data_IF_298413311703
#
_entry.id   IF_298413311703
#
_cell.length_a   1.000
_cell.length_b   1.000
_cell.length_c   1.000
_cell.angle_alpha   90.00
_cell.angle_beta   90.00
_cell.angle_gamma   90.00
#
_symmetry.space_group_name_H-M   'P 1'
#
loop_
_entity.id
_entity.type
_entity.pdbx_description
1 polymer ?
#
# COMPACT_ATOMS: atom_id res chain seq x y z
N UNK A 1 13.97 -19.54 -18.72
CA UNK A 1 12.44 -19.72 -18.82
C UNK A 1 11.56 -20.32 -16.89
N UNK A 2 12.25 -20.29 -16.48
CA UNK A 2 11.84 -21.15 -15.08
C UNK A 2 11.07 -20.31 -14.16
N UNK A 3 11.38 -18.84 -14.22
CA UNK A 3 10.34 -18.31 -13.11
C UNK A 3 9.12 -17.66 -13.59
N UNK A 4 8.87 -18.11 -14.87
CA UNK A 4 7.78 -17.82 -15.19
C UNK A 4 6.94 -17.60 -13.82
N UNK A 5 5.90 -19.18 -13.79
CA UNK A 5 4.73 -19.09 -13.09
C UNK A 5 5.33 -18.62 -11.64
N UNK A 6 6.06 -18.29 -11.02
CA UNK A 6 6.60 -17.31 -9.70
C UNK A 6 6.37 -15.85 -10.18
N UNK A 7 6.42 -15.57 -11.37
CA UNK A 7 6.13 -13.59 -11.78
C UNK A 7 4.41 -14.04 -12.19
N UNK A 8 3.83 -15.03 -12.55
CA UNK A 8 2.14 -14.74 -12.96
C UNK A 8 1.55 -15.05 -11.59
N UNK A 9 2.27 -15.87 -10.67
CA UNK A 9 1.83 -15.71 -8.96
C UNK A 9 1.84 -14.51 -8.69
N UNK A 10 3.01 -13.76 -9.15
CA UNK A 10 3.12 -12.42 -8.24
C UNK A 10 2.34 -11.07 -8.98
N UNK A 11 2.27 -11.15 -10.50
CA UNK A 11 0.92 -11.19 -11.35
C UNK A 11 -0.16 -10.99 -10.43
N UNK A 12 -0.75 -12.28 -10.41
CA UNK A 12 -2.26 -12.32 -9.67
C UNK A 12 -2.27 -11.91 -8.50
N UNK A 13 -1.12 -11.81 -7.47
CA UNK A 13 -1.57 -11.40 -6.67
C UNK A 13 -1.59 -10.11 -6.62
N UNK A 14 -0.79 -9.30 -7.86
CA UNK A 14 -0.87 -7.40 -8.12
C UNK A 14 -2.42 -7.35 -8.31
N UNK A 15 -3.06 -7.86 -9.22
CA UNK A 15 -4.12 -7.32 -10.18
C UNK A 15 -5.29 -7.49 -9.19
N UNK A 16 -5.15 -8.60 -7.91
CA UNK A 16 -6.20 -8.62 -7.19
C UNK A 16 -6.09 -7.70 -6.11
N UNK A 17 -5.05 -6.93 -5.26
CA UNK A 17 -4.78 -5.85 -4.49
C UNK A 17 -4.40 -4.68 -5.02
N UNK A 18 -3.67 -4.15 -5.89
CA UNK A 18 -3.50 -3.29 -6.53
C UNK A 18 -3.98 -1.82 -6.17
N UNK A 19 -5.45 -1.77 -6.63
CA UNK A 19 -7.16 -1.10 -5.97
C UNK A 19 -7.41 -1.15 -4.37
N UNK A 20 -7.07 -1.74 -3.57
CA UNK A 20 -7.03 -2.01 -2.29
C UNK A 20 -7.12 -0.50 -1.43
N UNK A 21 -8.08 0.00 -1.31
CA UNK A 21 -8.05 1.28 -0.47
C UNK A 21 -7.67 1.27 1.11
N UNK A 22 -6.58 2.29 1.65
CA UNK A 22 -6.23 2.16 2.98
C UNK A 22 -6.54 2.13 4.18
N UNK A 23 -8.18 2.33 4.00
CA UNK A 23 -8.68 1.40 4.84
C UNK A 23 -8.94 -0.39 5.22
N UNK A 24 -8.84 -0.63 4.27
CA UNK A 24 -9.07 -2.10 3.77
C UNK A 24 -7.73 -3.04 4.13
N UNK A 25 -6.55 -1.90 3.67
CA UNK A 25 -5.06 -2.46 4.07
C UNK A 25 -4.78 -2.28 5.65
N UNK A 26 -5.57 -1.50 6.32
CA UNK A 26 -5.56 -1.31 7.70
C UNK A 26 -6.39 -2.67 8.59
N UNK A 27 -7.43 -3.20 7.88
CA UNK A 27 -8.53 -4.23 8.45
C UNK A 27 -7.68 -5.61 9.04
N UNK A 28 -7.32 -5.56 10.22
CA UNK A 28 -6.59 -6.80 11.02
C UNK A 28 -7.75 -8.20 10.92
N UNK A 29 -8.94 -8.19 10.34
CA UNK A 29 -9.25 -8.96 10.30
C UNK A 29 -9.08 -10.47 9.21
N UNK A 30 -7.99 -9.98 8.75
CA UNK A 30 -7.12 -10.91 7.65
C UNK A 30 -6.44 -11.09 8.91
N UNK A 31 -6.03 -12.82 8.74
CA UNK A 31 -4.70 -13.16 9.88
C UNK A 31 -4.28 -14.57 8.92
N UNK A 32 -3.03 -14.34 8.98
CA UNK A 32 -2.08 -15.35 8.34
C UNK A 32 -1.11 -15.85 10.11
N UNK A 33 -1.50 -17.13 10.19
CA UNK A 33 -1.02 -17.81 11.28
C UNK A 33 -0.63 -17.19 12.03
N UNK A 34 0.14 -16.26 13.04
CA UNK A 34 0.23 -15.64 14.14
C UNK A 34 0.25 -14.20 13.45
N UNK A 35 0.28 -13.61 12.62
CA UNK A 35 0.29 -12.50 11.94
C UNK A 35 -1.38 -11.45 11.44
N UNK A 36 -1.48 -10.59 11.54
CA UNK A 36 -2.94 -10.10 11.45
C UNK A 36 -2.67 -9.09 10.58
N UNK A 37 -3.34 -8.92 9.75
CA UNK A 37 -3.66 -7.22 8.82
C UNK A 37 -3.23 -7.94 7.24
N UNK A 38 -4.12 -7.34 6.41
CA UNK A 38 -3.87 -7.37 4.82
C UNK A 38 -2.67 -6.35 4.74
N UNK A 39 -2.13 -5.97 4.77
CA UNK A 39 -0.46 -5.29 4.64
C UNK A 39 0.23 -6.30 5.26
N UNK A 40 0.31 -7.30 5.87
CA UNK A 40 0.85 -8.48 6.47
C UNK A 40 1.02 -9.14 5.02
N UNK A 41 0.17 -9.47 3.97
CA UNK A 41 0.09 -10.59 3.39
C UNK A 41 1.00 -9.95 2.22
N UNK A 42 1.40 -8.57 1.82
CA UNK A 42 2.47 -8.16 1.11
C UNK A 42 3.72 -8.00 1.63
N UNK A 43 3.95 -7.81 3.06
CA UNK A 43 5.01 -7.78 3.48
C UNK A 43 5.73 -9.42 3.50
N UNK A 44 4.54 -10.78 3.81
CA UNK A 44 4.87 -12.31 3.95
C UNK A 44 5.28 -12.08 2.77
N UNK A 45 4.76 -11.76 1.77
CA UNK A 45 5.37 -12.32 0.19
C UNK A 45 6.35 -11.93 0.02
N UNK A 46 6.68 -10.63 -0.07
CA UNK A 46 7.59 -9.87 -0.37
C UNK A 46 9.15 -10.80 0.61
N UNK A 47 8.97 -10.76 1.71
CA UNK A 47 10.24 -11.43 2.34
C UNK A 47 10.53 -13.23 2.07
N UNK A 48 9.26 -13.44 1.51
CA UNK A 48 9.04 -15.33 0.92
C UNK A 48 9.88 -15.12 -0.13
N UNK A 49 9.65 -14.05 -0.91
CA UNK A 49 10.55 -13.88 -2.28
C UNK A 49 12.05 -13.30 -2.19
N UNK A 50 12.46 -12.45 -0.93
CA UNK A 50 13.71 -12.34 -0.94
C UNK A 50 14.66 -13.77 -0.04
N UNK A 51 13.87 -14.35 0.83
CA UNK A 51 14.20 -15.82 1.36
C UNK A 51 14.73 -16.33 0.08
N UNK A 52 13.72 -16.76 -1.10
CA UNK A 52 14.13 -17.68 -1.71
C UNK A 52 15.56 -17.29 -2.13
N UNK A 53 15.39 -15.91 -2.78
CA UNK A 53 16.91 -15.05 -3.49
C UNK A 53 18.15 -15.97 -2.80
N UNK A 54 18.04 -15.63 -1.17
CA UNK A 54 18.97 -15.95 -0.41
C UNK A 54 19.38 -17.32 -0.53
N UNK A 55 17.97 -17.65 -0.68
CA UNK A 55 18.81 -19.37 -0.61
C UNK A 55 19.45 -19.60 -2.25
N UNK A 56 18.49 -19.53 -3.14
CA UNK A 56 19.10 -19.66 -4.44
C UNK A 56 20.60 -19.54 -4.37
N UNK A 57 20.81 -17.89 -3.97
CA UNK A 57 22.49 -17.60 -4.17
C UNK A 57 23.42 -18.60 -3.55
N UNK A 58 22.63 -18.83 -2.45
CA UNK A 58 23.60 -20.04 -1.52
C UNK A 58 23.41 -21.21 -2.31
N UNK A 59 22.87 -21.27 -3.01
CA UNK A 59 22.95 -22.90 -3.17
C UNK A 59 23.94 -22.61 -5.20
N UNK A 60 23.88 -21.25 -5.84
CA UNK A 60 24.71 -21.00 -6.13
C UNK A 60 25.93 -21.41 -5.93
N UNK A 61 25.78 -20.35 -4.79
CA UNK A 61 27.49 -20.65 -4.24
C UNK A 61 28.31 -21.62 -4.16
N UNK A 62 27.52 -22.72 -3.46
CA UNK A 62 27.80 -23.78 -3.23
C UNK A 62 27.95 -24.83 -4.63
N UNK A 63 27.04 -24.70 -5.67
CA UNK A 63 27.27 -25.70 -6.85
C UNK A 63 28.62 -24.73 -7.88
N UNK A 64 29.50 -23.93 -7.09
CA UNK A 64 30.67 -23.28 -7.73
C UNK A 64 30.30 -22.50 -9.04
N UNK A 65 29.07 -22.22 -9.29
CA UNK A 65 28.50 -21.26 -10.55
C UNK A 65 28.76 -19.75 -9.88
N UNK A 66 30.11 -19.36 -10.29
CA UNK A 66 30.35 -17.52 -10.41
C UNK A 66 29.15 -16.85 -11.09
N UNK A 67 29.01 -15.88 -10.84
CA UNK A 67 27.95 -14.55 -11.45
C UNK A 67 29.02 -14.32 -12.57
N UNK A 68 28.51 -13.98 -13.92
CA UNK A 68 29.62 -13.69 -15.14
C UNK A 68 29.27 -11.77 -14.70
N UNK A 69 30.01 -11.13 -15.66
CA UNK A 69 29.91 -9.47 -15.53
C UNK A 69 28.34 -9.24 -16.88
N UNK A 70 28.06 -10.41 -17.14
CA UNK A 70 27.23 -10.24 -18.04
C UNK A 70 25.41 -10.28 -17.24
N UNK A 71 25.55 -11.63 -16.88
CA UNK A 71 24.71 -11.61 -15.55
C UNK A 71 24.75 -11.06 -14.68
N UNK A 72 25.58 -10.19 -13.96
CA UNK A 72 25.04 -8.85 -13.31
C UNK A 72 24.44 -7.79 -13.81
N UNK A 73 25.02 -7.37 -15.35
CA UNK A 73 24.40 -6.06 -15.41
C UNK A 73 22.93 -6.72 -16.38
N UNK A 74 22.99 -7.59 -16.51
CA UNK A 74 21.08 -8.59 -16.81
C UNK A 74 20.49 -8.56 -15.58
N UNK A 75 20.92 -9.20 -14.21
CA UNK A 75 20.57 -9.07 -13.70
C UNK A 75 19.89 -7.53 -13.28
N UNK A 76 20.77 -6.63 -13.00
CA UNK A 76 20.35 -4.89 -13.06
C UNK A 76 19.51 -4.27 -14.11
N UNK A 77 19.35 -4.78 -15.44
CA UNK A 77 18.32 -4.58 -16.05
C UNK A 77 17.11 -5.50 -16.02
N UNK A 78 16.89 -6.72 -15.71
CA UNK A 78 15.52 -6.98 -15.19
C UNK A 78 15.09 -6.31 -13.98
N UNK A 79 16.02 -5.95 -12.89
CA UNK A 79 15.45 -5.19 -12.01
C UNK A 79 14.40 -3.62 -12.26
N UNK A 80 15.42 -3.60 -13.41
CA UNK A 80 14.72 -2.27 -13.73
C UNK A 80 13.55 -2.52 -14.55
N UNK A 81 13.23 -3.42 -15.43
CA UNK A 81 12.13 -3.69 -16.01
C UNK A 81 11.00 -4.30 -15.19
N UNK A 82 11.15 -5.23 -13.74
CA UNK A 82 10.42 -5.37 -12.35
C UNK A 82 9.77 -4.02 -12.14
N UNK A 83 10.51 -2.96 -11.48
CA UNK A 83 10.17 -2.00 -11.54
C UNK A 83 9.49 -1.02 -12.16
N UNK A 84 9.75 -0.62 -13.47
CA UNK A 84 8.59 -0.33 -14.33
C UNK A 84 7.71 -1.12 -14.76
N UNK A 85 7.48 -2.12 -14.30
CA UNK A 85 6.03 -2.77 -14.42
C UNK A 85 4.99 -2.85 -13.57
N UNK A 86 5.92 -2.52 -12.48
CA UNK A 86 4.95 -2.47 -10.94
C UNK A 86 4.13 -0.97 -10.95
N UNK A 87 5.03 -0.01 -12.04
CA UNK A 87 4.20 1.46 -12.29
C UNK A 87 2.82 0.99 -13.14
N UNK A 88 3.08 0.19 -13.94
CA UNK A 88 1.96 -0.22 -15.15
C UNK A 88 0.66 -0.92 -14.51
N UNK A 89 0.59 -1.66 -13.12
CA UNK A 89 -0.03 -2.53 -12.58
C UNK A 89 -1.54 -1.86 -12.53
N UNK A 90 -2.71 -1.90 -12.88
CA UNK A 90 -4.06 -1.57 -12.64
C UNK A 90 -3.99 0.21 -13.44
N UNK A 91 -3.53 0.60 -14.43
CA UNK A 91 -3.05 1.30 -15.32
C UNK A 91 -4.06 1.04 -16.63
N UNK A 92 -5.29 2.01 -16.63
CA UNK A 92 -6.36 1.78 -18.02
C UNK A 92 -6.13 2.04 -19.01
N UNK A 93 -6.43 1.06 -20.06
CA UNK A 93 -5.67 1.32 -21.51
C UNK A 93 -6.58 2.58 -21.95
N UNK A 94 -7.54 3.69 -21.47
CA UNK A 94 -8.46 4.59 -21.73
C UNK A 94 -7.22 5.84 -21.98
N UNK A 95 -6.27 5.54 -21.03
CA UNK A 95 -5.41 6.91 -20.61
C UNK A 95 -3.75 7.02 -21.47
N UNK A 96 -3.59 5.49 -21.60
CA UNK A 96 -2.15 5.34 -22.29
C UNK A 96 -1.57 5.81 -23.14
N UNK A 97 -2.61 6.30 -24.12
CA UNK A 97 -2.66 7.28 -25.03
C UNK A 97 -2.59 8.91 -24.64
N UNK A 98 -3.49 9.40 -24.01
CA UNK A 98 -3.49 11.03 -23.35
C UNK A 98 -2.26 11.42 -23.12
N UNK A 99 -2.21 12.50 -23.49
CA UNK A 99 -0.76 13.29 -23.21
C UNK A 99 -0.85 13.76 -22.14
N UNK A 100 0.14 13.57 -21.02
CA UNK A 100 -0.24 14.18 -19.20
C UNK A 100 0.03 15.38 -19.77
N UNK A 101 0.58 16.64 -20.16
CA UNK A 101 0.99 17.82 -20.76
C UNK A 101 1.49 18.26 -22.19
N UNK A 102 1.70 19.30 -23.06
CA UNK A 102 2.02 19.75 -23.95
C UNK A 102 3.53 19.33 -23.66
N UNK A 103 3.98 18.62 -24.27
CA UNK A 103 5.16 18.47 -25.28
C UNK A 103 6.06 17.16 -24.42
N UNK A 104 4.71 16.41 -23.71
CA UNK A 104 5.50 15.47 -22.72
C UNK A 104 5.02 14.23 -23.38
N UNK A 105 5.28 12.88 -23.20
CA UNK A 105 5.11 11.48 -23.58
C UNK A 105 3.78 10.71 -22.62
N UNK A 106 2.93 10.52 -23.93
CA UNK A 106 2.37 9.96 -23.16
C UNK A 106 2.49 8.32 -22.91
N UNK A 107 2.09 7.53 -21.95
CA UNK A 107 2.64 5.98 -21.55
C UNK A 107 3.03 5.50 -22.39
N UNK A 108 1.69 5.03 -23.71
CA UNK A 108 1.93 4.30 -25.05
C UNK A 108 3.74 4.61 -25.65
N UNK A 109 3.71 5.84 -25.66
CA UNK A 109 4.93 6.20 -26.45
C UNK A 109 6.24 6.09 -25.78
N UNK A 110 6.36 6.15 -24.32
CA UNK A 110 7.59 5.90 -22.99
C UNK A 110 7.30 4.31 -23.25
N UNK A 111 6.73 3.44 -23.53
CA UNK A 111 6.58 1.71 -23.70
C UNK A 111 7.17 1.21 -24.83
N UNK A 112 6.57 2.20 -26.09
CA UNK A 112 7.16 1.63 -27.18
C UNK A 112 8.52 1.80 -27.50
N UNK A 113 8.97 3.42 -26.89
CA UNK A 113 9.98 3.83 -27.03
C UNK A 113 11.26 3.16 -26.24
N UNK A 114 10.67 2.34 -24.92
CA UNK A 114 11.66 1.49 -24.29
C UNK A 114 12.04 0.47 -24.88
N UNK A 115 10.95 -0.68 -25.34
CA UNK A 115 11.32 -1.70 -26.16
C UNK A 115 11.76 -1.29 -27.49
N UNK A 116 12.04 -0.60 -28.21
CA UNK A 116 12.44 -0.70 -29.31
C UNK A 116 13.99 -0.06 -29.10
N UNK A 117 13.80 0.29 -28.45
CA UNK A 117 15.50 1.08 -27.72
C UNK A 117 16.28 -0.69 -27.39
N UNK A 118 15.72 -1.51 -27.03
CA UNK A 118 16.19 -2.94 -26.19
C UNK A 118 16.44 -3.36 -27.33
N UNK A 119 15.50 -3.45 -28.49
CA UNK A 119 15.82 -4.13 -29.38
C UNK A 119 17.38 -3.83 -30.33
N UNK A 120 17.27 -2.29 -30.30
CA UNK A 120 18.29 -1.54 -31.08
C UNK A 120 19.37 -1.62 -30.58
N UNK A 121 19.49 -2.04 -28.79
CA UNK A 121 21.03 -2.21 -27.99
C UNK A 121 21.70 -3.61 -28.70
N UNK A 122 20.10 -4.46 -28.40
CA UNK A 122 20.82 -6.36 -28.75
C UNK A 122 21.34 -6.40 -29.74
N UNK A 123 20.61 -5.47 -31.04
CA UNK A 123 20.97 -5.99 -32.52
C UNK A 123 22.49 -5.49 -32.47
N UNK A 124 22.75 -4.78 -31.89
CA UNK A 124 24.60 -3.75 -31.53
C UNK A 124 25.06 -4.91 -30.79
N UNK A 125 24.45 -5.43 -30.23
CA UNK A 125 25.70 -6.48 -29.37
C UNK A 125 25.77 -7.70 -30.27
N UNK A 126 24.63 -8.21 -31.08
CA UNK A 126 24.52 -9.48 -31.77
C UNK A 126 25.60 -8.82 -32.81
N UNK A 127 25.60 -8.12 -33.34
CA UNK A 127 26.48 -7.26 -34.62
C UNK A 127 27.97 -7.51 -34.74
N UNK A 128 28.33 -6.96 -33.06
CA UNK A 128 29.20 -7.10 -32.50
C UNK A 128 30.17 -8.47 -32.07
N UNK A 129 29.27 -9.80 -32.04
CA UNK A 129 29.59 -10.64 -31.34
C UNK A 129 29.87 -11.71 -32.38
N UNK A 130 29.27 -12.10 -33.53
CA UNK A 130 29.11 -12.46 -34.80
C UNK A 130 30.03 -12.29 -35.67
N UNK A 131 31.21 -11.78 -35.50
CA UNK A 131 32.52 -11.22 -36.21
C UNK A 131 32.07 -10.39 -37.62
N UNK A 132 31.10 -9.43 -37.90
CA UNK A 132 30.40 -9.06 -38.89
C UNK A 132 31.29 -7.81 -38.67
N UNK A 133 31.31 -7.06 -39.67
CA UNK A 133 32.29 -5.78 -39.51
C UNK A 133 31.07 -4.42 -38.78
N UNK A 134 31.30 -4.61 -37.47
CA UNK A 134 30.45 -3.72 -36.52
C UNK A 134 29.51 -2.61 -37.59
N UNK A 135 28.41 -2.67 -37.45
CA UNK A 135 27.83 -1.37 -38.05
C UNK A 135 26.73 -1.02 -36.98
N UNK A 136 25.86 0.34 -37.20
CA UNK A 136 25.03 0.38 -36.84
C UNK A 136 23.54 -0.45 -36.58
N UNK A 137 22.68 -1.26 -36.37
CA UNK A 137 21.74 -1.94 -37.01
C UNK A 137 20.78 -1.16 -37.70
N UNK A 138 19.53 -1.03 -38.28
CA UNK A 138 18.69 -0.97 -38.76
C UNK A 138 17.50 -1.32 -37.76
N UNK A 139 16.07 -0.46 -37.47
CA UNK A 139 15.15 -0.93 -36.60
C UNK A 139 14.45 -2.12 -37.81
N UNK A 140 14.72 -2.49 -39.01
CA UNK A 140 14.04 -3.87 -39.51
C UNK A 140 15.27 -4.84 -39.33
N UNK A 141 16.27 -4.68 -38.94
CA UNK A 141 17.51 -5.83 -38.68
C UNK A 141 17.16 -5.89 -37.05
N UNK A 142 17.20 -5.07 -36.48
CA UNK A 142 16.44 -5.10 -34.73
C UNK A 142 15.60 -5.61 -34.21
N UNK A 143 14.40 -5.64 -35.40
CA UNK A 143 13.17 -6.58 -35.22
C UNK A 143 13.31 -7.64 -35.76
N UNK A 144 14.01 -8.34 -36.97
CA UNK A 144 14.31 -9.86 -37.41
C UNK A 144 14.97 -10.42 -36.11
N UNK A 145 15.82 -9.67 -35.37
CA UNK A 145 16.81 -10.41 -34.94
C UNK A 145 16.23 -11.39 -33.69
N UNK A 146 14.73 -10.62 -33.45
CA UNK A 146 14.14 -10.99 -32.02
C UNK A 146 12.37 -11.67 -32.33
N UNK A 147 12.05 -11.66 -33.74
CA UNK A 147 10.89 -12.47 -34.66
C UNK A 147 10.20 -11.49 -34.31
N UNK A 148 10.39 -9.86 -34.24
CA UNK A 148 9.25 -9.43 -34.70
C UNK A 148 8.74 -8.50 -35.13
N UNK A 149 7.55 -7.57 -35.64
CA UNK A 149 7.41 -6.55 -36.21
C UNK A 149 8.02 -5.18 -36.51
N UNK A 150 8.75 -4.74 -37.28
CA UNK A 150 9.61 -3.69 -37.34
C UNK A 150 8.57 -2.45 -36.57
N UNK A 151 7.46 -2.30 -36.49
CA UNK A 151 6.41 -1.28 -35.83
C UNK A 151 5.49 -2.21 -35.18
N UNK A 152 5.22 -1.97 -33.66
CA UNK A 152 4.44 -2.57 -32.78
C UNK A 152 3.20 -1.70 -33.65
N UNK A 153 1.50 -2.33 -33.48
CA UNK A 153 0.62 -1.68 -33.97
C UNK A 153 0.44 -0.92 -33.05
N UNK A 154 -0.24 0.38 -33.57
CA UNK A 154 -0.35 1.75 -32.76
C UNK A 154 -1.53 1.42 -31.81
N UNK A 155 -2.69 0.46 -32.41
CA UNK A 155 -3.96 0.37 -31.41
C UNK A 155 -4.10 -0.73 -30.14
N UNK A 156 -2.73 -1.51 -30.50
CA UNK A 156 -2.84 -2.41 -28.33
C UNK A 156 -2.70 -2.13 -27.84
N UNK A 157 -3.61 -2.18 -27.01
CA UNK A 157 -3.70 -2.80 -25.47
C UNK A 157 -2.72 -2.55 -24.61
N UNK A 158 -2.57 -1.74 -23.36
CA UNK A 158 -1.93 -1.60 -22.53
C UNK A 158 -0.70 -3.09 -22.34
N UNK A 159 -1.80 -4.30 -22.41
CA UNK A 159 -1.31 -5.47 -21.85
C UNK A 159 -0.74 -6.14 -23.47
N UNK A 160 -0.82 -5.88 -24.30
CA UNK A 160 -0.44 -6.34 -25.67
C UNK A 160 0.61 -5.75 -25.54
N UNK A 161 0.99 -4.26 -25.32
CA UNK A 161 1.99 -3.73 -25.25
C UNK A 161 2.84 -4.17 -24.66
N UNK A 162 2.47 -4.23 -23.05
CA UNK A 162 3.46 -4.90 -22.26
C UNK A 162 3.77 -6.52 -22.87
N UNK A 163 3.28 -7.54 -22.87
CA UNK A 163 3.54 -8.82 -23.79
C UNK A 163 4.35 -8.64 -24.91
N UNK A 164 4.44 -8.00 -25.74
CA UNK A 164 5.42 -7.67 -26.67
C UNK A 164 6.82 -7.18 -25.79
N UNK A 165 7.48 -6.16 -25.15
CA UNK A 165 8.53 -6.10 -24.58
C UNK A 165 8.89 -6.70 -23.79
N UNK A 166 7.87 -7.63 -22.70
CA UNK A 166 8.52 -8.82 -21.72
C UNK A 166 8.77 -10.07 -22.29
N UNK A 167 8.21 -10.37 -23.89
CA UNK A 167 9.28 -11.29 -24.67
C UNK A 167 10.36 -11.24 -25.72
N UNK A 168 10.72 -9.74 -25.63
CA UNK A 168 11.27 -9.33 -26.37
C UNK A 168 12.61 -9.17 -25.26
N UNK A 169 12.27 -8.79 -24.11
CA UNK A 169 13.13 -8.38 -22.54
C UNK A 169 13.79 -10.66 -22.67
N UNK A 170 12.80 -10.98 -22.25
CA UNK A 170 13.47 -12.45 -21.67
C UNK A 170 13.97 -13.17 -23.07
N UNK A 171 13.76 -13.12 -24.15
CA UNK A 171 14.45 -13.35 -25.52
C UNK A 171 16.52 -13.21 -25.37
N UNK A 172 15.91 -11.77 -25.11
CA UNK A 172 17.43 -11.02 -24.77
C UNK A 172 18.41 -11.54 -23.87
N UNK A 173 17.28 -11.62 -22.81
CA UNK A 173 18.14 -12.75 -21.20
C UNK A 173 18.60 -13.71 -21.70
N UNK A 174 17.60 -14.66 -22.21
CA UNK A 174 18.35 -16.12 -22.72
C UNK A 174 19.46 -16.24 -23.66
N UNK A 175 19.75 -15.62 -24.51
CA UNK A 175 20.83 -15.10 -25.53
C UNK A 175 22.18 -14.71 -24.44
N UNK A 176 21.54 -13.61 -24.06
CA UNK A 176 23.18 -13.46 -23.74
C UNK A 176 23.54 -12.98 -21.92
N UNK A 177 22.71 -14.50 -21.78
CA UNK A 177 23.13 -14.85 -20.22
C UNK A 177 24.22 -15.49 -20.05
N UNK A 178 24.81 -16.36 -21.50
CA UNK A 178 25.84 -17.17 -21.65
C UNK A 178 27.37 -16.63 -21.72
N UNK A 179 27.02 -15.63 -22.23
CA UNK A 179 28.36 -14.49 -22.51
C UNK A 179 29.49 -14.89 -21.04
N UNK A 180 30.35 -14.82 -21.76
CA UNK A 180 31.73 -14.82 -20.63
C UNK A 180 32.00 -13.76 -20.90
N UNK A 181 33.20 -13.74 -19.46
CA UNK A 181 33.75 -12.23 -19.41
C UNK A 181 34.52 -11.78 -20.41
N UNK A 182 35.13 -12.94 -21.05
CA UNK A 182 36.22 -12.23 -22.44
C UNK A 182 35.06 -11.69 -22.94
N UNK A 183 33.99 -12.52 -23.65
CA UNK A 183 33.25 -11.86 -24.93
C UNK A 183 33.09 -10.45 -24.69
N UNK A 184 32.35 -10.10 -22.90
CA UNK A 184 31.57 -8.62 -22.84
C UNK A 184 32.60 -7.52 -23.33
N UNK A 185 33.66 -7.69 -23.30
CA UNK A 185 34.69 -6.59 -23.50
C UNK A 185 35.23 -6.41 -25.17
N UNK A 186 34.18 -7.01 -25.86
CA UNK A 186 34.26 -7.44 -27.37
C UNK A 186 33.79 -5.70 -27.79
N UNK A 187 34.47 -5.09 -28.76
CA UNK A 187 33.86 -3.68 -28.88
C UNK A 187 32.86 -3.56 -29.71
N UNK A 188 31.75 -3.02 -29.41
CA UNK A 188 30.59 -2.81 -30.40
C UNK A 188 30.28 -1.29 -30.77
N UNK A 189 29.75 -1.27 -31.86
CA UNK A 189 29.56 0.17 -32.67
C UNK A 189 28.13 1.08 -32.81
N UNK A 190 27.54 2.03 -32.41
CA UNK A 190 26.58 2.42 -32.52
C UNK A 190 27.11 3.83 -32.79
N UNK A 191 26.17 4.95 -32.77
CA UNK A 191 25.91 6.31 -32.91
C UNK A 191 27.25 7.02 -32.07
N UNK A 192 27.61 6.60 -31.36
CA UNK A 192 29.45 6.83 -30.77
C UNK A 192 30.58 6.75 -31.53
N UNK A 193 31.31 8.40 -31.29
CA UNK A 193 32.08 8.42 -32.07
C UNK A 193 33.79 7.16 -32.00
N UNK A 194 33.49 6.74 -30.94
CA UNK A 194 34.17 5.32 -30.46
C UNK A 194 33.83 3.86 -29.91
N UNK A 195 34.36 2.42 -30.93
CA UNK A 195 33.33 1.93 -30.00
C UNK A 195 33.68 1.87 -28.45
N UNK A 196 32.52 1.31 -28.25
CA UNK A 196 32.54 1.13 -26.74
C UNK A 196 32.22 -0.54 -26.47
N UNK A 197 32.41 -1.18 -25.06
CA UNK A 197 32.44 -2.58 -25.16
C UNK A 197 31.07 -3.00 -24.83
N UNK A 198 30.54 -4.11 -25.15
CA UNK A 198 29.35 -4.84 -25.16
C UNK A 198 29.30 -4.62 -23.80
N UNK A 199 29.43 -5.31 -22.45
CA UNK A 199 29.18 -4.66 -21.41
C UNK A 199 28.26 -3.66 -21.35
N UNK A 200 29.13 -2.63 -21.32
CA UNK A 200 28.86 -1.21 -21.49
C UNK A 200 26.73 -0.83 -22.30
N UNK A 201 26.74 -1.30 -23.50
CA UNK A 201 26.10 -2.27 -23.96
C UNK A 201 24.91 -2.59 -22.85
N UNK A 202 25.00 -3.89 -22.26
CA UNK A 202 23.92 -4.13 -21.49
C UNK A 202 23.64 -3.62 -20.34
N UNK A 203 24.89 -2.79 -19.59
CA UNK A 203 24.36 -1.58 -18.46
C UNK A 203 23.38 -0.70 -19.49
N UNK A 204 23.29 -0.29 -20.41
CA UNK A 204 22.93 0.76 -20.91
C UNK A 204 21.46 0.16 -20.88
N UNK A 205 21.04 -0.63 -21.11
CA UNK A 205 19.95 -1.90 -20.64
C UNK A 205 19.03 -0.68 -19.41
N UNK A 206 19.73 -1.21 -18.23
CA UNK A 206 19.24 -0.84 -16.96
C UNK A 206 18.83 0.48 -16.81
N UNK A 207 20.07 1.16 -17.41
CA UNK A 207 20.44 2.71 -17.23
C UNK A 207 18.96 3.72 -18.03
N UNK A 208 18.48 2.91 -18.71
CA UNK A 208 17.74 3.42 -20.53
C UNK A 208 16.32 3.33 -19.10
N UNK A 209 16.20 2.19 -19.12
CA UNK A 209 14.88 2.04 -18.54
C UNK A 209 14.23 2.58 -17.17
N UNK A 210 15.76 2.68 -16.44
CA UNK A 210 15.20 3.42 -14.88
C UNK A 210 14.69 5.12 -15.23
N UNK A 211 15.70 5.47 -16.40
CA UNK A 211 15.14 7.10 -17.04
C UNK A 211 13.54 7.26 -16.86
N UNK A 212 13.16 6.36 -18.43
CA UNK A 212 11.83 6.16 -18.37
C UNK A 212 10.59 5.83 -17.51
N UNK A 213 11.51 5.03 -16.63
CA UNK A 213 10.44 4.34 -15.10
C UNK A 213 10.44 5.83 -14.35
N UNK A 214 11.47 6.58 -14.44
CA UNK A 214 10.72 8.09 -13.76
C UNK A 214 10.04 8.77 -14.45
N UNK A 215 9.90 8.81 -15.49
CA UNK A 215 9.01 9.56 -16.87
C UNK A 215 8.15 9.18 -16.57
N UNK A 216 7.57 7.80 -16.64
CA UNK A 216 6.60 7.25 -16.54
C UNK A 216 6.16 7.77 -15.05
N UNK A 217 6.98 7.36 -13.87
CA UNK A 217 6.08 7.65 -12.81
C UNK A 217 5.49 9.66 -13.18
N UNK A 218 6.41 10.25 -13.28
CA UNK A 218 5.66 11.76 -13.56
C UNK A 218 4.68 11.96 -14.61
N UNK A 219 4.38 10.82 -15.20
CA UNK A 219 3.55 10.84 -16.47
C UNK A 219 1.94 10.67 -15.76
N UNK A 220 2.21 9.32 -15.03
CA UNK A 220 0.94 8.89 -14.05
C UNK A 220 0.90 10.07 -12.73
N UNK A 221 1.42 10.62 -12.12
CA UNK A 221 0.83 11.66 -11.48
C UNK A 221 0.47 12.63 -11.90
N UNK A 222 0.70 13.64 -13.49
CA UNK A 222 0.15 14.17 -13.63
C UNK A 222 -1.11 14.43 -14.55
N UNK A 223 -1.73 12.40 -14.49
CA UNK A 223 -3.10 11.61 -15.46
C UNK A 223 -3.84 11.61 -14.10
N UNK A 224 -3.16 12.00 -12.76
CA UNK A 224 -3.67 11.67 -11.55
C UNK A 224 -3.96 10.55 -10.66
N UNK A 225 -2.82 9.87 -11.57
CA UNK A 225 -2.63 8.58 -11.02
C UNK A 225 -0.98 8.35 -10.46
N UNK A 226 -1.27 9.07 -8.91
CA UNK A 226 -0.53 8.63 -7.85
C UNK A 226 -0.51 7.12 -7.50
N UNK A 227 0.53 6.35 -6.75
CA UNK A 227 0.59 5.19 -6.21
C UNK A 227 0.07 5.41 -5.08
N UNK A 228 -1.27 4.92 -5.03
CA UNK A 228 -1.75 4.61 -3.62
C UNK A 228 -0.66 3.27 -2.55
N UNK A 229 -1.18 3.08 -1.31
CA UNK A 229 -0.34 2.47 -0.56
C UNK A 229 0.04 0.82 -0.89
N UNK A 230 -1.24 0.64 -1.52
CA UNK A 230 -0.74 -1.24 -2.04
C UNK A 230 -0.28 -1.01 -3.45
N UNK A 231 0.00 -0.12 -4.21
CA UNK A 231 0.98 -0.17 -5.19
C UNK A 231 2.53 0.27 -4.89
N UNK A 232 2.65 0.73 -3.38
CA UNK A 232 3.84 1.04 -2.98
C UNK A 232 4.60 0.04 -2.54
N UNK A 233 3.72 -0.90 -1.67
CA UNK A 233 3.91 -2.27 -1.09
C UNK A 233 4.11 -3.21 -2.34
N UNK A 234 3.40 -3.24 -3.34
CA UNK A 234 3.72 -3.91 -4.86
C UNK A 234 4.96 -4.14 -5.45
N UNK A 235 5.46 -2.61 -5.47
CA UNK A 235 6.54 -1.93 -5.92
C UNK A 235 8.14 -2.85 -5.34
N UNK A 236 7.81 -2.87 -3.67
CA UNK A 236 8.63 -3.81 -2.70
C UNK A 236 8.50 -4.90 -3.40
N UNK A 237 7.40 -5.72 -3.84
CA UNK A 237 6.86 -7.22 -3.81
C UNK A 237 7.94 -7.29 -5.58
N UNK A 238 7.40 -6.83 -6.37
CA UNK A 238 8.59 -6.39 -7.68
C UNK A 238 10.05 -6.35 -7.77
N UNK A 239 10.51 -5.80 -7.04
CA UNK A 239 11.71 -5.56 -6.76
C UNK A 239 12.51 -7.10 -5.74
N UNK A 240 11.55 -7.48 -4.84
CA UNK A 240 11.80 -9.04 -4.50
C UNK A 240 11.79 -10.19 -5.43
N UNK A 241 10.94 -10.27 -6.78
CA UNK A 241 10.73 -10.91 -7.75
C UNK A 241 12.00 -10.91 -8.39
N UNK A 242 12.07 -9.58 -8.58
CA UNK A 242 13.40 -9.51 -9.61
C UNK A 242 14.51 -10.12 -8.89
N UNK A 243 14.84 -10.05 -7.74
CA UNK A 243 16.21 -10.68 -7.14
C UNK A 243 16.03 -12.20 -7.17
N UNK A 244 15.23 -12.75 -7.02
CA UNK A 244 14.78 -14.05 -7.37
C UNK A 244 15.71 -14.64 -8.85
N UNK A 245 14.71 -13.60 -9.99
CA UNK A 245 14.80 -13.55 -11.32
C UNK A 245 16.77 -13.37 -11.70
N UNK A 246 17.07 -12.60 -11.02
CA UNK A 246 18.21 -11.79 -11.36
C UNK A 246 19.48 -13.38 -10.91
N UNK A 247 18.89 -13.83 -9.38
CA UNK A 247 19.82 -14.75 -9.21
C UNK A 247 20.09 -16.33 -9.98
N UNK A 248 18.78 -16.65 -10.54
CA UNK A 248 18.41 -17.84 -11.60
C UNK A 248 19.27 -17.69 -13.00
N UNK A 249 19.61 -16.14 -13.01
CA UNK A 249 20.43 -16.25 -14.68
C UNK A 249 21.59 -16.86 -14.67
N UNK A 250 22.00 -17.62 -15.72
CA UNK A 250 23.04 -18.56 -15.68
C UNK A 250 22.59 -20.29 -14.90
N UNK A 251 21.90 -20.46 -13.84
CA UNK A 251 20.81 -21.56 -13.29
C UNK A 251 21.08 -22.60 -13.49
N UNK A 252 20.21 -22.41 -15.01
CA UNK A 252 19.37 -23.54 -15.76
C UNK A 252 18.30 -23.89 -14.97
N UNK A 253 17.67 -25.23 -15.05
CA UNK A 253 16.81 -25.95 -14.20
C UNK A 253 17.47 -25.60 -12.38
N UNK A 254 18.32 -25.17 -12.02
CA UNK A 254 18.63 -25.18 -10.69
C UNK A 254 17.80 -23.99 -9.89
N UNK A 255 17.11 -24.65 -9.01
CA UNK A 255 15.95 -23.58 -7.77
C UNK A 255 14.62 -23.75 -8.85
N UNK A 256 14.13 -24.48 -10.16
CA UNK A 256 13.01 -24.15 -10.02
C UNK A 256 11.64 -24.95 -9.70
N UNK A 257 11.86 -26.30 -8.94
CA UNK A 257 11.20 -26.66 -7.57
C UNK A 257 10.72 -25.73 -6.74
N UNK A 258 11.83 -24.84 -6.49
CA UNK A 258 11.71 -23.75 -5.04
C UNK A 258 10.83 -22.70 -5.51
N UNK A 259 10.96 -22.03 -6.91
CA UNK A 259 10.09 -21.41 -7.05
C UNK A 259 8.52 -21.81 -7.73
N UNK A 260 9.02 -22.81 -7.81
CA UNK A 260 6.95 -23.35 -8.37
C UNK A 260 6.52 -23.75 -6.75
N UNK A 261 7.08 -24.19 -5.71
CA UNK A 261 6.77 -24.52 -4.82
C UNK A 261 6.34 -22.82 -4.19
N UNK A 262 6.62 -21.88 -3.97
CA UNK A 262 6.83 -20.46 -3.49
C UNK A 262 6.02 -20.00 -4.35
N UNK A 263 5.39 -20.08 -5.86
CA UNK A 263 4.94 -19.56 -6.45
C UNK A 263 2.95 -20.42 -6.20
N UNK A 264 2.83 -21.42 -6.19
CA UNK A 264 2.15 -21.86 -5.70
C UNK A 264 1.63 -21.84 -3.53
N UNK A 265 2.61 -21.12 -3.19
CA UNK A 265 1.81 -20.94 -2.16
C UNK A 265 1.24 -19.40 -2.07
N UNK A 266 2.00 -18.57 -2.63
CA UNK A 266 1.60 -16.98 -2.73
C UNK A 266 0.05 -17.26 -3.91
N UNK A 267 -0.20 -18.10 -4.32
CA UNK A 267 -1.58 -18.66 -5.16
C UNK A 267 -2.47 -18.84 -4.05
N UNK A 268 -2.31 -19.71 -2.73
CA UNK A 268 -2.74 -20.29 -1.83
C UNK A 268 -3.16 -19.07 -0.72
N UNK A 269 -1.85 -18.36 -0.46
CA UNK A 269 -2.29 -17.21 0.16
C UNK A 269 -3.66 -15.89 -0.42
N UNK A 270 -3.35 -16.08 -1.84
CA UNK A 270 -4.16 -15.15 -1.98
C UNK A 270 -5.35 -15.74 -2.41
N UNK A 271 -5.67 -16.92 -2.50
CA UNK A 271 -7.15 -17.13 -1.89
C UNK A 271 -7.42 -16.92 -0.61
N UNK A 272 -6.72 -17.01 0.13
CA UNK A 272 -7.39 -16.67 1.86
C UNK A 272 -7.81 -16.01 1.67
N UNK A 273 -6.52 -14.69 0.99
CA UNK A 273 -6.81 -13.31 0.78
C UNK A 273 -8.08 -12.63 0.31
N UNK A 274 -8.75 -13.03 -0.75
CA UNK A 274 -9.46 -13.03 -1.13
C UNK A 274 -10.77 -13.51 -0.90
N UNK A 275 -10.66 -14.47 -0.06
CA UNK A 275 -11.98 -15.01 1.03
C UNK A 275 -12.03 -13.55 2.28
N UNK A 276 -11.30 -13.55 2.68
CA UNK A 276 -11.08 -12.66 3.71
C UNK A 276 -11.27 -11.34 3.60
N UNK A 277 -10.93 -10.60 2.11
CA UNK A 277 -11.40 -9.44 1.56
C UNK A 277 -12.87 -9.37 1.47
N UNK A 278 -13.74 -10.84 1.09
CA UNK A 278 -15.00 -10.66 0.49
C UNK A 278 -15.97 -10.86 2.15
N UNK A 279 -15.08 -11.13 2.99
CA UNK A 279 -16.17 -11.27 4.27
C UNK A 279 -16.11 -10.08 4.92
N UNK A 280 -14.69 -9.45 4.89
CA UNK A 280 -14.56 -7.96 5.47
C UNK A 280 -15.75 -7.24 4.58
N UNK A 281 -15.84 -7.18 3.63
CA UNK A 281 -16.90 -6.00 2.58
C UNK A 281 -18.42 -6.28 3.02
N UNK A 282 -18.33 -8.17 3.31
CA UNK A 282 -19.76 -8.17 3.83
C UNK A 282 -19.80 -7.65 5.25
N UNK A 283 -19.15 -7.53 5.90
CA UNK A 283 -19.08 -7.06 7.49
C UNK A 283 -19.08 -5.83 7.10
N UNK A 284 -18.61 -5.04 6.18
CA UNK A 284 -18.60 -3.47 6.47
C UNK A 284 -20.39 -3.33 5.76
N UNK A 285 -20.63 -3.91 4.76
CA UNK A 285 -22.08 -3.80 4.38
C UNK A 285 -23.34 -3.74 5.27
N UNK A 286 -22.91 -4.86 6.37
CA UNK A 286 -23.85 -5.74 7.29
C UNK A 286 -23.66 -4.18 8.71
N UNK A 287 -22.53 -4.04 8.99
CA UNK A 287 -22.52 -2.39 9.71
C UNK A 287 -23.17 -1.56 9.35
N UNK A 288 -22.97 -0.81 7.59
CA UNK A 288 -23.17 0.32 7.41
C UNK A 288 -24.95 -0.19 7.37
N UNK A 289 -25.98 -1.14 6.75
CA UNK A 289 -26.92 -1.06 6.66
C UNK A 289 -27.47 -1.93 7.98
N UNK A 290 -26.97 -2.00 9.34
CA UNK A 290 -27.43 -2.22 10.40
C UNK A 290 -27.78 -3.69 10.80
N UNK A 291 -27.54 -4.57 9.71
CA UNK A 291 -28.16 -5.77 9.42
C UNK A 291 -27.19 -6.51 10.27
N UNK A 292 -27.65 -6.59 11.40
CA UNK A 292 -27.75 -7.23 12.99
C UNK A 292 -27.04 -8.72 12.95
N UNK A 293 -28.07 -9.45 12.22
CA UNK A 293 -28.33 -10.88 12.05
C UNK A 293 -27.57 -11.19 10.84
N UNK A 294 -27.09 -10.55 9.78
CA UNK A 294 -25.91 -10.89 9.53
C UNK A 294 -24.59 -10.74 9.80
N UNK A 295 -24.53 -9.75 10.55
CA UNK A 295 -22.82 -9.33 11.37
C UNK A 295 -23.08 -10.33 12.45
N UNK A 296 -23.67 -11.18 13.14
CA UNK A 296 -23.58 -12.22 13.69
C UNK A 296 -22.79 -13.44 13.14
N UNK A 297 -23.97 -13.97 12.14
CA UNK A 297 -23.58 -14.57 11.48
C UNK A 297 -22.40 -15.11 11.11
N UNK A 298 -21.54 -13.55 10.48
CA UNK A 298 -19.97 -13.49 9.72
C UNK A 298 -19.34 -13.41 11.26
N UNK A 299 -19.76 -13.07 12.28
CA UNK A 299 -18.83 -12.96 13.53
C UNK A 299 -18.65 -14.59 13.95
N UNK A 300 -19.55 -15.37 13.64
CA UNK A 300 -19.42 -16.78 14.53
C UNK A 300 -18.91 -17.58 13.45
N UNK A 301 -18.87 -17.23 12.29
CA UNK A 301 -17.85 -17.71 11.53
C UNK A 301 -16.62 -17.58 11.02
N UNK A 302 -15.87 -16.06 11.72
CA UNK A 302 -14.48 -15.38 11.82
C UNK A 302 -14.75 -14.43 12.81
N UNK A 303 -14.80 -14.69 14.25
CA UNK A 303 -14.35 -14.00 15.17
C UNK A 303 -13.69 -12.44 14.92
N UNK A 304 -12.66 -12.79 14.19
CA UNK A 304 -11.56 -11.38 13.42
C UNK A 304 -12.18 -9.95 12.92
N UNK A 305 -13.65 -10.78 12.06
CA UNK A 305 -14.26 -9.62 11.44
C UNK A 305 -14.99 -8.28 12.50
N UNK A 306 -14.55 -8.51 14.12
CA UNK A 306 -15.17 -7.37 14.58
C UNK A 306 -14.21 -6.52 14.85
N UNK A 307 -12.87 -6.58 14.20
CA UNK A 307 -12.17 -5.86 14.39
C UNK A 307 -12.49 -4.50 12.75
N UNK A 308 -13.32 -4.36 12.11
CA UNK A 308 -13.47 -4.36 10.81
C UNK A 308 -13.36 -3.00 10.64
N UNK A 309 -12.49 -2.56 9.94
CA UNK A 309 -12.65 -0.70 9.80
C UNK A 309 -13.37 -0.56 9.05
N UNK A 310 -14.01 0.76 9.04
CA UNK A 310 -15.33 0.86 7.89
C UNK A 310 -14.44 1.94 6.97
N UNK A 311 -15.63 2.57 5.81
CA UNK A 311 -14.98 3.22 4.36
C UNK A 311 -14.42 4.18 4.97
N UNK A 312 -14.75 5.31 6.41
CA UNK A 312 -14.32 6.43 7.00
C UNK A 312 -13.11 6.40 7.90
N UNK A 313 -12.43 5.07 7.68
CA UNK A 313 -11.40 4.78 8.69
C UNK A 313 -11.79 4.39 10.36
N UNK A 314 -13.36 4.98 10.73
CA UNK A 314 -13.55 3.82 12.08
C UNK A 314 -13.70 2.69 12.09
N UNK A 315 -13.35 2.33 13.42
CA UNK A 315 -13.50 1.12 13.85
C UNK A 315 -15.15 0.56 13.55
N UNK A 316 -15.73 -0.33 13.47
CA UNK A 316 -17.14 -0.91 13.15
C UNK A 316 -17.81 -1.02 14.53
N UNK A 317 -17.24 -1.01 15.41
CA UNK A 317 -17.65 -0.37 17.06
C UNK A 317 -17.81 1.06 17.05
N UNK A 318 -16.82 2.01 16.65
CA UNK A 318 -17.06 3.74 17.33
C UNK A 318 -18.37 3.81 15.80
N UNK A 319 -18.52 3.12 14.59
CA UNK A 319 -19.06 3.83 13.48
C UNK A 319 -20.62 3.58 14.30
N UNK A 320 -20.78 2.34 14.70
CA UNK A 320 -22.07 1.85 15.13
C UNK A 320 -22.65 2.46 16.31
N UNK A 321 -21.63 3.15 17.32
CA UNK A 321 -21.67 3.90 18.36
C UNK A 321 -22.47 5.02 18.16
N UNK A 322 -21.32 5.99 17.08
CA UNK A 322 -21.81 7.41 16.65
C UNK A 322 -23.51 7.35 16.24
N UNK A 323 -23.24 6.12 15.70
CA UNK A 323 -25.12 6.32 14.85
C UNK A 323 -26.40 5.56 16.23
N UNK A 324 -25.58 5.32 17.34
CA UNK A 324 -26.71 5.39 18.47
C UNK A 324 -27.23 3.66 17.93
N UNK A 325 -26.39 2.73 17.77
CA UNK A 325 -27.09 1.43 17.18
C UNK A 325 -26.14 0.35 18.10
N UNK A 326 -26.80 0.06 19.09
CA UNK A 326 -25.88 -0.21 20.29
C UNK A 326 -26.65 -1.61 19.89
N UNK A 327 -27.40 -2.21 19.53
CA UNK A 327 -27.77 -4.05 19.04
C UNK A 327 -26.96 -4.45 18.20
N UNK A 328 -25.90 -3.67 17.15
CA UNK A 328 -24.98 -3.56 16.40
C UNK A 328 -23.81 -3.82 17.30
N UNK A 329 -23.29 -2.41 17.88
CA UNK A 329 -22.35 -2.29 18.69
C UNK A 329 -22.15 -4.19 20.19
N UNK A 330 -23.20 -3.95 20.92
CA UNK A 330 -23.66 -5.63 21.41
C UNK A 330 -23.07 -6.73 20.82
N UNK A 331 -23.22 -7.11 19.46
CA UNK A 331 -23.14 -7.95 18.27
C UNK A 331 -21.71 -8.05 18.46
N UNK A 332 -20.95 -6.66 17.92
CA UNK A 332 -19.89 -6.74 17.54
C UNK A 332 -19.03 -7.03 18.88
N UNK A 333 -19.03 -7.19 20.03
CA UNK A 333 -18.35 -6.99 21.55
C UNK A 333 -18.11 -8.72 21.90
N UNK A 334 -19.69 -9.12 21.56
CA UNK A 334 -19.87 -10.57 21.74
C UNK A 334 -18.66 -11.79 21.95
N UNK A 335 -17.54 -11.41 21.19
CA UNK A 335 -16.15 -12.19 21.49
C UNK A 335 -15.18 -11.67 22.72
N UNK A 336 -15.90 -11.17 23.14
CA UNK A 336 -14.36 -10.46 23.77
C UNK A 336 -13.46 -9.73 23.58
N UNK A 337 -13.52 -8.66 22.55
CA UNK A 337 -12.70 -7.98 21.90
C UNK A 337 -11.62 -7.30 22.84
N UNK A 338 -10.54 -6.75 22.43
CA UNK A 338 -9.48 -5.97 23.08
C UNK A 338 -9.98 -4.64 21.97
N UNK A 339 -10.61 -3.81 22.59
CA UNK A 339 -10.60 -2.35 22.04
C UNK A 339 -9.54 -1.20 22.82
N UNK A 340 -8.84 -0.57 21.96
CA UNK A 340 -8.29 0.28 21.95
C UNK A 340 -8.64 1.00 23.15
N UNK A 341 -7.90 2.26 23.64
CA UNK A 341 -8.52 2.99 24.45
C UNK A 341 -9.71 4.49 24.14
N UNK A 342 -9.16 4.88 22.90
CA UNK A 342 -10.50 5.25 22.37
C UNK A 342 -11.89 4.84 22.28
N UNK A 343 -12.11 3.47 22.02
CA UNK A 343 -13.04 3.43 21.77
C UNK A 343 -13.57 2.29 23.43
N UNK A 344 -12.94 1.85 24.18
CA UNK A 344 -13.03 1.87 25.73
C UNK A 344 -13.45 2.87 26.26
N UNK A 345 -13.10 3.82 25.73
CA UNK A 345 -13.63 5.46 26.35
C UNK A 345 -15.39 6.00 25.88
N UNK A 346 -15.16 5.49 24.43
CA UNK A 346 -16.73 6.07 24.01
C UNK A 346 -18.09 4.84 24.38
N UNK A 347 -17.13 4.10 24.55
CA UNK A 347 -18.32 2.96 25.72
C UNK A 347 -18.36 2.95 26.97
N UNK A 348 -17.62 3.54 27.88
CA UNK A 348 -17.95 3.75 28.96
C UNK A 348 -17.36 2.30 29.71
N UNK A 349 -16.69 1.54 28.73
CA UNK A 349 -16.03 0.44 29.91
C UNK A 349 -14.72 0.74 31.01
N UNK A 350 -15.04 1.18 31.72
CA UNK A 350 -14.48 1.88 32.79
C UNK A 350 -13.16 0.61 33.47
N UNK A 351 -14.02 -0.56 33.68
CA UNK A 351 -12.68 -1.26 34.06
C UNK A 351 -11.03 -1.61 33.16
N UNK A 352 -12.00 -1.72 31.83
CA UNK A 352 -11.05 -2.12 30.89
C UNK A 352 -9.71 -0.69 30.70
N UNK A 353 -10.76 0.81 30.49
CA UNK A 353 -10.08 1.83 30.84
C UNK A 353 -8.85 1.57 31.92
N UNK A 354 -9.18 1.06 32.86
CA UNK A 354 -8.36 1.45 34.12
C UNK A 354 -7.18 0.56 34.28
N UNK A 355 -7.19 -0.48 33.01
CA UNK A 355 -6.69 -1.74 33.31
C UNK A 355 -5.75 -1.66 32.36
N UNK A 356 -6.31 -0.67 31.09
CA UNK A 356 -5.16 -0.15 29.96
C UNK A 356 -4.12 1.16 30.87
N UNK A 357 -4.53 1.94 31.88
CA UNK A 357 -3.62 3.17 32.46
C UNK A 357 -3.18 2.31 33.48
N UNK A 358 -3.61 0.98 34.08
CA UNK A 358 -2.35 0.40 34.81
C UNK A 358 -1.21 0.04 34.01
N UNK A 359 -1.55 -0.19 32.66
CA UNK A 359 -0.13 -0.98 31.94
C UNK A 359 0.70 0.37 31.50
N UNK A 360 0.29 1.38 30.64
CA UNK A 360 0.43 2.39 30.57
C UNK A 360 0.21 4.05 30.49
N UNK A 361 0.01 5.21 31.39
CA UNK A 361 -0.64 6.19 31.43
C UNK A 361 -0.63 7.19 30.47
N UNK A 362 0.72 6.59 29.31
CA UNK A 362 0.83 7.55 28.07
C UNK A 362 -1.00 7.47 27.24
N UNK A 363 -1.28 6.08 27.63
CA UNK A 363 -2.35 5.82 26.93
C UNK A 363 -3.70 6.46 27.16
N UNK A 364 -3.78 7.74 28.28
CA UNK A 364 -4.44 8.82 28.28
C UNK A 364 -5.16 9.39 27.42
N UNK A 365 -3.65 9.68 26.83
CA UNK A 365 -3.82 10.96 25.34
C UNK A 365 -3.84 10.24 24.05
N UNK A 366 -4.34 8.50 23.89
CA UNK A 366 -4.36 7.76 22.92
C UNK A 366 -5.75 8.61 21.74
N UNK A 367 -5.45 8.44 20.71
CA UNK A 367 -6.37 9.47 19.75
C UNK A 367 -7.00 7.94 18.85
N UNK A 368 -8.71 8.08 18.90
CA UNK A 368 -9.46 7.42 17.40
C UNK A 368 -8.64 7.91 16.22
N UNK A 369 -8.70 6.89 15.24
CA UNK A 369 -8.31 7.38 13.79
C UNK A 369 -9.08 8.04 13.18
N UNK A 370 -10.40 8.91 13.66
CA UNK A 370 -11.13 10.01 13.19
C UNK A 370 -10.31 11.47 14.18
N UNK A 371 -9.15 11.15 14.59
CA UNK A 371 -8.61 12.14 15.62
C UNK A 371 -8.90 12.92 16.90
N UNK A 372 -10.14 12.26 17.11
CA UNK A 372 -10.71 12.39 18.91
C UNK A 372 -9.67 11.60 19.90
N UNK A 373 -9.30 12.72 20.94
CA UNK A 373 -8.76 11.81 22.04
C UNK A 373 -9.96 11.15 22.97
N UNK A 374 -9.19 10.04 23.79
CA UNK A 374 -9.79 9.19 24.41
C UNK A 374 -10.94 10.26 25.22
N UNK A 375 -10.37 11.27 26.26
CA UNK A 375 -11.48 12.28 26.63
C UNK A 375 -12.29 13.27 25.65
N UNK A 376 -11.97 13.52 24.85
CA UNK A 376 -13.16 13.65 23.96
C UNK A 376 -14.35 12.34 23.84
N UNK A 377 -14.00 11.64 23.49
CA UNK A 377 -14.91 10.80 23.20
C UNK A 377 -15.60 9.98 24.76
N UNK A 378 -15.03 10.23 25.70
CA UNK A 378 -15.79 10.00 27.16
C UNK A 378 -16.59 10.95 27.47
N UNK A 379 -16.10 12.48 26.89
CA UNK A 379 -16.86 13.24 27.63
C UNK A 379 -18.38 13.55 25.94
N UNK A 380 -18.14 13.32 25.21
CA UNK A 380 -19.01 13.07 23.97
C UNK A 380 -20.31 12.37 24.12
N UNK A 381 -19.64 11.20 24.45
CA UNK A 381 -20.71 10.07 25.21
C UNK A 381 -21.43 9.81 26.52
N UNK A 382 -21.27 11.01 27.48
CA UNK A 382 -21.04 10.98 28.48
C UNK A 382 -20.78 10.00 29.53
N UNK A 383 -19.53 9.79 29.54
CA UNK A 383 -18.63 8.94 30.41
C UNK A 383 -18.10 9.38 31.52
N UNK A 384 -18.58 10.20 32.93
CA UNK A 384 -18.30 10.93 33.68
C UNK A 384 -16.96 10.58 34.24
N UNK A 385 -17.25 8.96 34.44
CA UNK A 385 -16.28 8.36 35.11
C UNK A 385 -14.72 8.05 34.70
N UNK A 386 -15.37 7.72 33.60
CA UNK A 386 -14.16 7.62 32.51
C UNK A 386 -13.06 8.58 32.37
N UNK A 387 -14.26 9.60 32.31
CA UNK A 387 -13.07 11.23 31.73
C UNK A 387 -12.70 11.49 33.20
N UNK A 388 -13.02 10.96 34.31
CA UNK A 388 -12.26 11.28 35.48
C UNK A 388 -11.08 10.29 36.00
N UNK A 389 -11.10 9.12 34.97
CA UNK A 389 -9.98 8.43 35.54
C UNK A 389 -8.72 8.74 34.02
N UNK A 390 -8.94 9.29 33.23
CA UNK A 390 -8.51 9.40 31.91
C UNK A 390 -7.79 11.17 32.48
N UNK A 391 -8.24 11.70 33.29
CA UNK A 391 -7.92 13.29 33.90
C UNK A 391 -6.76 12.91 34.42
N UNK A 392 -7.07 11.66 35.61
CA UNK A 392 -6.04 11.81 37.08
C UNK A 392 -5.10 10.81 36.26
N UNK A 393 -5.03 10.24 35.41
CA UNK A 393 -3.96 9.47 34.20
C UNK A 393 -2.96 10.25 33.65
N UNK A 394 -3.08 11.92 33.70
CA UNK A 394 -2.69 13.14 33.31
C UNK A 394 -3.13 13.04 31.63
N UNK A 395 -4.00 12.74 31.27
CA UNK A 395 -4.82 13.48 29.56
C UNK A 395 -4.85 14.68 29.65
N UNK A 396 -4.80 14.97 28.58
CA UNK A 396 -4.21 16.61 28.00
C UNK A 396 -5.98 17.18 28.16
N UNK A 397 -6.35 18.16 28.79
CA UNK A 397 -7.22 18.87 28.90
C UNK A 397 -7.71 20.11 28.12
N UNK A 398 -6.74 20.06 27.67
CA UNK A 398 -6.18 21.37 26.54
C UNK A 398 -6.42 20.77 25.25
N UNK A 399 -6.26 19.27 24.70
CA UNK A 399 -5.86 18.53 23.46
C UNK A 399 -6.51 18.74 22.76
N UNK A 400 -6.44 19.16 21.44
CA UNK A 400 -7.29 19.46 20.17
C UNK A 400 -7.36 18.29 19.46
N UNK A 401 -8.62 18.53 19.07
CA UNK A 401 -8.97 17.05 17.59
C UNK A 401 -7.83 17.14 16.73
N UNK A 402 -7.75 15.64 15.99
CA UNK A 402 -6.53 16.04 14.72
C UNK A 402 -7.40 16.37 13.64
N UNK A 403 -8.80 16.20 13.71
CA UNK A 403 -9.53 16.75 12.50
C UNK A 403 -9.91 17.71 12.32
N UNK A 404 -10.76 18.02 10.85
CA UNK A 404 -10.66 19.42 10.57
C UNK A 404 -11.92 20.42 11.71
N UNK A 405 -12.50 19.84 12.70
CA UNK A 405 -13.08 20.59 13.48
C UNK A 405 -12.55 21.27 14.82
N UNK A 406 -10.94 20.66 14.88
CA UNK A 406 -10.35 21.33 16.17
C UNK A 406 -10.60 21.38 17.54
N UNK A 407 -11.75 20.19 17.90
CA UNK A 407 -12.46 20.67 19.03
C UNK A 407 -11.76 20.29 20.77
N UNK A 408 -12.23 20.83 21.46
CA UNK A 408 -11.62 20.10 22.92
C UNK A 408 -12.42 19.31 23.63
N UNK A 409 -12.09 18.83 24.91
CA UNK A 409 -13.28 17.78 24.97
C UNK A 409 -14.44 18.22 25.94
N UNK A 410 -14.04 19.82 26.15
CA UNK A 410 -15.14 20.41 26.42
C UNK A 410 -16.49 21.03 25.53
N UNK A 411 -15.75 21.00 24.24
CA UNK A 411 -16.95 20.98 23.04
C UNK A 411 -17.55 19.74 23.13
N UNK A 412 -17.01 18.44 22.54
CA UNK A 412 -17.35 17.28 22.77
C UNK A 412 -18.58 17.01 24.06
N UNK A 413 -17.92 17.50 25.77
CA UNK A 413 -18.94 17.03 26.29
C UNK A 413 -20.58 17.83 26.36
N UNK A 414 -20.29 18.94 25.41
CA UNK A 414 -21.75 20.33 25.24
C UNK A 414 -22.44 19.72 23.91
N UNK A 415 -21.53 19.22 22.91
CA UNK A 415 -22.02 18.67 22.02
C UNK A 415 -23.12 17.01 21.86
N UNK A 416 -22.22 16.57 23.15
CA UNK A 416 -23.05 14.85 23.56
C UNK A 416 -23.93 15.25 24.66
N UNK A 417 -24.22 16.65 25.11
CA UNK A 417 -25.47 17.04 26.04
C UNK A 417 -25.17 16.45 27.58
N UNK A 418 -23.62 16.42 27.86
CA UNK A 418 -23.26 15.81 29.14
C UNK A 418 -23.21 16.54 29.97
N UNK A 419 -24.08 16.75 30.91
CA UNK A 419 -24.21 18.21 31.61
C UNK A 419 -23.03 17.21 32.98
N UNK A 420 -22.75 16.30 33.65
CA UNK A 420 -21.96 15.98 34.20
C UNK A 420 -20.66 15.47 34.30
N UNK A 421 -20.20 15.48 32.42
CA UNK A 421 -18.94 15.58 32.22
C UNK A 421 -18.63 17.59 31.74
N UNK A 422 -19.44 17.75 31.44
CA UNK A 422 -19.05 19.70 31.32
C UNK A 422 -19.16 20.32 32.88
N UNK A 423 -19.83 19.64 33.82
CA UNK A 423 -19.00 19.92 35.40
C UNK A 423 -17.92 19.35 35.74
N UNK A 424 -17.67 18.26 35.24
CA UNK A 424 -16.22 17.32 35.32
C UNK A 424 -15.20 18.22 35.09
N UNK A 425 -15.15 18.55 33.81
CA UNK A 425 -14.05 19.37 32.98
C UNK A 425 -13.92 20.79 33.33
N UNK A 426 -15.45 21.60 33.79
CA UNK A 426 -15.18 22.90 33.59
C UNK A 426 -13.87 22.88 35.77
N UNK A 427 -14.29 21.72 36.44
CA UNK A 427 -13.68 21.75 37.63
C UNK A 427 -11.88 21.14 37.39
N UNK A 428 -12.12 20.85 36.45
CA UNK A 428 -10.67 20.18 36.08
C UNK A 428 -10.13 21.20 35.71
N UNK A 429 -10.51 22.16 35.32
CA UNK A 429 -9.99 23.40 34.74
C UNK A 429 -9.72 23.68 32.86
N UNK A 430 -10.85 23.25 32.54
CA UNK A 430 -10.93 23.23 30.96
C UNK A 430 -11.40 24.65 30.50
N UNK A 431 -10.72 25.24 29.76
CA UNK A 431 -10.86 26.76 28.89
C UNK A 431 -11.96 26.38 28.79
N UNK A 432 -13.13 27.83 29.16
CA UNK A 432 -14.72 27.43 28.89
C UNK A 432 -14.55 28.43 27.76
N UNK A 433 -14.14 29.47 27.36
CA UNK A 433 -13.74 30.28 25.84
C UNK A 433 -13.08 29.92 25.33
N UNK A 434 -12.49 28.41 25.04
CA UNK A 434 -11.86 27.28 24.38
C UNK A 434 -12.64 28.01 22.73
N UNK A 435 -12.09 27.84 21.66
CA UNK A 435 -12.54 28.32 20.21
C UNK A 435 -12.36 26.92 19.75
N UNK A 436 -12.86 26.25 18.62
CA UNK A 436 -12.72 25.82 17.78
C UNK A 436 -12.82 26.04 16.42
N UNK A 437 -12.45 25.23 15.32
CA UNK A 437 -12.12 25.85 14.00
C UNK A 437 -13.80 26.24 13.76
N UNK A 438 -13.79 27.69 12.60
CA UNK A 438 -14.80 28.48 12.56
C UNK A 438 -15.11 29.31 14.01
N UNK A 439 -14.44 29.51 14.97
CA UNK A 439 -14.59 30.27 16.43
C UNK A 439 -15.64 29.72 17.21
N UNK A 440 -16.18 28.95 17.09
CA UNK A 440 -17.27 28.17 17.97
C UNK A 440 -17.01 28.52 19.74
N UNK A 441 -17.25 28.82 20.24
CA UNK A 441 -17.43 28.20 21.82
C UNK A 441 -18.27 27.01 22.44
N UNK A 442 -17.87 26.45 23.68
CA UNK A 442 -18.57 25.57 23.71
C UNK A 442 -19.96 26.49 24.49
N UNK A 443 -19.91 27.56 24.83
CA UNK A 443 -21.27 28.83 25.23
C UNK A 443 -21.72 28.58 23.62
N UNK A 444 -21.22 28.79 22.57
CA UNK A 444 -22.48 29.17 21.69
C UNK A 444 -22.61 28.04 21.04
N UNK A 445 -22.12 26.17 21.56
CA UNK A 445 -22.93 25.08 21.01
C UNK A 445 -23.75 25.21 22.16
N UNK A 446 -23.86 24.87 23.42
CA UNK A 446 -24.84 24.94 24.36
C UNK A 446 -26.06 25.60 23.47
N UNK A 447 -25.88 26.87 23.63
CA UNK A 447 -26.98 28.30 22.91
C UNK A 447 -27.57 27.25 21.94
N UNK A 448 -26.98 27.06 20.53
CA UNK A 448 -27.62 26.23 19.21
C UNK A 448 -28.15 24.85 19.79
N UNK A 449 -27.92 24.46 20.78
CA UNK A 449 -28.40 22.88 21.39
C UNK A 449 -29.82 23.37 22.27
N UNK A 450 -30.12 24.33 22.41
CA UNK A 450 -30.83 25.28 23.53
C UNK A 450 -30.98 24.38 24.61
N UNK A 451 -29.57 24.29 25.27
CA UNK A 451 -29.86 23.23 26.78
C UNK A 451 -28.72 24.55 27.86
N UNK A 452 -30.69 25.06 28.35
CA UNK A 452 -29.86 26.04 29.47
C UNK A 452 -29.56 25.30 30.55
N UNK A 453 -29.86 24.57 31.04
CA UNK A 453 -28.53 23.97 32.17
C UNK A 453 -26.67 24.17 31.87
N UNK A 454 -26.76 23.37 30.78
CA UNK A 454 -25.11 23.65 30.43
C UNK A 454 -24.61 25.39 30.23
N UNK A 455 -25.71 26.08 29.19
CA UNK A 455 -25.40 27.28 29.32
C UNK A 455 -25.28 28.04 30.67
N UNK A 456 -26.12 28.06 31.40
CA UNK A 456 -25.81 28.29 32.52
C UNK A 456 -24.36 27.98 33.39
N UNK A 457 -24.04 26.71 33.60
CA UNK A 457 -22.73 26.38 33.87
C UNK A 457 -21.84 26.84 33.31
N UNK A 458 -21.66 27.04 31.90
CA UNK A 458 -20.64 27.50 31.49
C UNK A 458 -20.61 28.91 32.16
N UNK A 459 -21.76 29.82 32.17
CA UNK A 459 -21.70 31.22 32.71
C UNK A 459 -21.12 31.71 33.87
N UNK A 460 -21.61 30.99 34.73
CA UNK A 460 -20.96 30.73 36.41
C UNK A 460 -19.89 30.42 36.08
N UNK A 461 -19.28 29.41 34.85
CA UNK A 461 -17.54 29.11 35.18
C UNK A 461 -16.50 30.16 33.94
N UNK A 462 -17.76 31.38 33.88
CA UNK A 462 -17.00 32.62 33.34
C UNK A 462 -16.77 32.51 31.42
N UNK A 463 -17.95 31.40 31.22
CA UNK A 463 -17.77 31.94 29.61
C UNK A 463 -18.49 33.35 29.13
N UNK A 464 -17.76 33.89 27.95
CA UNK A 464 -18.26 35.18 27.78
C UNK A 464 -18.59 35.08 25.93
N UNK A 465 -19.97 35.93 26.04
CA UNK A 465 -20.67 36.12 25.23
C UNK A 465 -20.18 36.42 23.84
N UNK A 466 -19.66 35.57 22.78
CA UNK A 466 -18.91 36.06 21.70
C UNK A 466 -19.68 37.57 21.17
N UNK A 467 -18.97 38.56 20.63
CA UNK A 467 -19.43 39.76 20.74
C UNK A 467 -19.33 39.89 18.94
#
# INVERSE_FOLDING_TARGET
MTTQGLADAVLRFADATHALPEYILDNDAYAWGDYEGVRYAFLHTTMALRGLAGRLLAERFRGQRPVTFAQHALAEHHAALRDFQSLLIGVPDEIIATNPKPDEWPIRTILVHVHDAERYFYAAIMNSLDEMEPHEPSDAEAAAMLDEPERLPMDLPLAGLWASYERAHILIQDRLEGLTDDEVYTPSTMWESAPQPVLFRIERFAAHVREHTNQLEKTLRWLGRAPNEAKLLLRQMFAALAQVEGVRLGMGEMGEEACNRLASEIDAHLADLTDALTQAEAMIAAVRDDDVEKARSLLHAKPALARTIMEDGLSAVLYSKYRGREKMVAALLTLGLRLPMPESAALGETARVRRILEYSRDYANSMSRDGFTALQLASYFGHPEVAGLLLEAGADIHAVSQNGMRLHALHSAVAGRNVECVKLLIAAGADVNARQEGGFTPLMAAQQNGDEEIEALLRDAGAQEST
#
